data_IF_486991336287
#
_entry.id   IF_486991336287
#
_cell.length_a   1.000
_cell.length_b   1.000
_cell.length_c   1.000
_cell.angle_alpha   90.00
_cell.angle_beta   90.00
_cell.angle_gamma   90.00
#
_symmetry.space_group_name_H-M   'P 1'
#
loop_
_entity.id
_entity.type
_entity.pdbx_description
1 polymer ?
#
# COMPACT_ATOMS: atom_id res chain seq x y z
N UNK A 1 18.39 -9.20 -28.45
CA UNK A 1 17.24 -8.79 -28.05
C UNK A 1 17.69 -7.32 -26.98
N UNK A 2 17.74 -6.01 -26.60
CA UNK A 2 18.26 -5.67 -25.75
C UNK A 2 16.88 -5.54 -24.90
N UNK A 3 17.97 -5.73 -23.42
CA UNK A 3 16.73 -6.14 -22.68
C UNK A 3 16.84 -4.55 -21.99
N UNK A 4 15.23 -4.64 -22.34
CA UNK A 4 14.28 -3.40 -22.09
C UNK A 4 15.38 -2.40 -20.46
N UNK A 5 15.79 -1.22 -20.85
CA UNK A 5 16.86 -0.42 -19.63
C UNK A 5 16.60 -1.13 -18.31
N UNK A 6 17.21 -1.89 -17.64
CA UNK A 6 16.89 -2.32 -16.02
C UNK A 6 18.23 -0.98 -16.00
N UNK A 7 17.34 0.02 -15.15
CA UNK A 7 18.02 1.18 -14.29
C UNK A 7 18.52 0.84 -13.42
N UNK A 8 17.80 -0.01 -12.41
CA UNK A 8 18.14 0.07 -11.15
C UNK A 8 17.63 -1.80 -10.55
N UNK A 9 19.38 -2.08 -10.21
CA UNK A 9 19.76 -3.75 -10.03
C UNK A 9 18.23 -4.34 -9.29
N UNK A 10 18.37 -3.64 -8.12
CA UNK A 10 17.52 -4.20 -7.15
C UNK A 10 15.86 -3.75 -7.19
N UNK A 11 15.66 -3.66 -7.97
CA UNK A 11 14.03 -3.08 -8.58
C UNK A 11 13.24 -4.14 -9.29
N UNK A 12 12.14 -4.60 -8.87
CA UNK A 12 11.60 -6.02 -9.93
C UNK A 12 11.70 -4.72 -11.35
N UNK A 13 11.79 -5.88 -12.34
CA UNK A 13 11.37 -5.10 -13.75
C UNK A 13 10.00 -4.24 -13.96
N UNK A 14 8.96 -5.14 -13.47
CA UNK A 14 7.46 -3.92 -13.13
C UNK A 14 8.07 -2.37 -13.13
N UNK A 15 8.87 -2.22 -12.07
CA UNK A 15 8.67 -0.82 -11.19
C UNK A 15 9.94 -0.12 -11.45
N UNK A 16 10.98 -0.03 -12.76
CA UNK A 16 11.71 0.24 -13.31
C UNK A 16 11.41 1.44 -13.90
N UNK A 17 10.23 1.22 -15.12
CA UNK A 17 9.49 2.57 -15.89
C UNK A 17 8.99 3.70 -14.70
N UNK A 18 8.26 3.28 -13.43
CA UNK A 18 8.55 4.72 -12.97
C UNK A 18 9.31 5.20 -11.70
N UNK A 19 10.38 4.57 -11.87
CA UNK A 19 11.17 4.57 -10.98
C UNK A 19 12.30 5.68 -11.83
N UNK A 20 12.20 4.86 -13.31
CA UNK A 20 12.83 5.91 -14.22
C UNK A 20 12.54 7.59 -14.29
N UNK A 21 11.20 7.38 -14.48
CA UNK A 21 10.43 8.62 -14.78
C UNK A 21 10.54 9.89 -13.46
N UNK A 22 10.58 9.27 -12.11
CA UNK A 22 11.05 9.62 -10.79
C UNK A 22 12.44 10.68 -10.73
N UNK A 23 13.46 9.72 -11.63
CA UNK A 23 14.86 9.81 -11.63
C UNK A 23 14.65 11.04 -12.52
N UNK A 24 14.15 10.70 -13.97
CA UNK A 24 14.37 12.10 -15.20
C UNK A 24 13.35 13.32 -14.69
N UNK A 25 12.60 13.28 -13.77
CA UNK A 25 11.71 14.44 -13.63
C UNK A 25 10.90 14.51 -14.67
N UNK A 26 10.32 13.87 -15.54
CA UNK A 26 10.12 14.71 -16.72
C UNK A 26 8.08 14.28 -16.47
N UNK A 27 7.83 13.87 -15.57
CA UNK A 27 6.38 13.11 -15.16
C UNK A 27 5.94 14.07 -14.37
N UNK A 28 4.93 14.69 -13.80
CA UNK A 28 4.13 14.71 -12.65
C UNK A 28 4.02 14.16 -11.96
N UNK A 29 3.83 14.22 -10.40
CA UNK A 29 3.76 13.63 -9.45
C UNK A 29 2.63 12.63 -9.38
N UNK A 30 1.56 13.25 -10.22
CA UNK A 30 0.62 12.26 -9.94
C UNK A 30 0.72 11.18 -11.18
N UNK A 31 1.09 11.38 -12.15
CA UNK A 31 1.66 10.60 -13.35
C UNK A 31 2.29 9.44 -12.90
N UNK A 32 3.58 9.97 -11.79
CA UNK A 32 4.12 9.25 -11.46
C UNK A 32 3.87 7.95 -10.48
N UNK A 33 2.98 8.58 -9.53
CA UNK A 33 1.68 7.93 -8.77
C UNK A 33 1.30 7.04 -9.26
N UNK A 34 0.41 7.53 -10.22
CA UNK A 34 -0.25 6.80 -10.95
C UNK A 34 0.11 5.61 -11.65
N UNK A 35 1.59 5.75 -12.27
CA UNK A 35 2.44 4.44 -12.51
C UNK A 35 2.50 3.51 -11.61
N UNK A 36 3.28 4.00 -10.76
CA UNK A 36 3.55 3.30 -9.19
C UNK A 36 2.03 2.54 -9.22
N UNK A 37 0.59 3.08 -8.45
CA UNK A 37 -0.30 2.10 -8.09
C UNK A 37 -0.61 1.29 -9.68
N UNK A 38 -0.47 1.36 -10.58
CA UNK A 38 -0.74 0.32 -11.89
C UNK A 38 0.10 -0.80 -11.84
N UNK A 39 1.41 -0.12 -11.12
CA UNK A 39 2.51 -1.70 -11.29
C UNK A 39 2.18 -2.12 -9.77
N UNK A 40 1.81 -1.26 -8.48
CA UNK A 40 1.40 -1.96 -7.18
C UNK A 40 0.26 -2.79 -7.41
N UNK A 41 -1.16 -2.35 -8.13
CA UNK A 41 -1.81 -3.32 -8.45
C UNK A 41 -1.40 -4.56 -9.07
N UNK A 42 -0.91 -4.58 -10.14
CA UNK A 42 -0.29 -5.56 -11.12
C UNK A 42 0.63 -6.31 -9.97
N UNK A 43 1.44 -6.33 -9.20
CA UNK A 43 1.87 -6.91 -7.98
C UNK A 43 1.08 -7.54 -7.57
N UNK A 44 0.29 -7.22 -6.19
CA UNK A 44 -0.74 -7.49 -5.63
C UNK A 44 -1.92 -8.41 -6.21
N UNK A 45 -1.94 -8.24 -7.36
CA UNK A 45 -2.79 -9.31 -8.56
C UNK A 45 -2.12 -11.00 -8.68
N UNK A 46 -0.95 -10.37 -9.19
CA UNK A 46 -0.10 -11.51 -9.14
C UNK A 46 0.24 -12.46 -7.70
N UNK A 47 0.54 -11.76 -6.40
CA UNK A 47 0.32 -12.11 -5.25
C UNK A 47 -0.71 -13.03 -4.35
N UNK A 48 -2.16 -12.49 -5.43
CA UNK A 48 -3.17 -13.43 -5.02
C UNK A 48 -4.03 -13.43 -4.03
N UNK A 49 -4.82 -13.78 -4.01
CA UNK A 49 -6.49 -13.54 -2.76
C UNK A 49 -6.23 -13.71 -1.20
N UNK A 50 -5.31 -14.96 -0.72
CA UNK A 50 -4.33 -15.22 0.26
C UNK A 50 -4.32 -14.06 1.19
N UNK A 51 -4.19 -12.64 1.18
CA UNK A 51 -4.01 -12.25 2.27
C UNK A 51 -4.80 -11.26 2.07
N UNK A 52 -5.97 -11.24 1.30
CA UNK A 52 -7.54 -11.14 1.98
C UNK A 52 -8.45 -12.00 3.22
N UNK A 53 -8.17 -13.28 2.58
CA UNK A 53 -8.18 -13.96 3.61
C UNK A 53 -8.02 -14.27 4.86
N UNK A 54 -6.72 -14.39 4.93
CA UNK A 54 -6.05 -13.74 5.85
C UNK A 54 -6.65 -12.48 6.96
N UNK A 55 -6.50 -11.47 5.91
CA UNK A 55 -6.90 -9.68 6.60
C UNK A 55 -8.36 -10.19 7.25
N UNK A 56 -9.24 -10.86 6.58
CA UNK A 56 -10.11 -11.12 7.33
C UNK A 56 -10.19 -12.11 8.40
N UNK A 57 -9.68 -13.13 8.76
CA UNK A 57 -9.45 -14.09 9.57
C UNK A 57 -8.87 -13.32 10.69
N UNK A 58 -7.88 -12.10 10.70
CA UNK A 58 -7.02 -11.50 11.74
C UNK A 58 -7.92 -10.54 12.19
N UNK A 59 -9.10 -9.89 11.17
CA UNK A 59 -10.04 -9.10 11.85
C UNK A 59 -10.78 -9.72 12.58
N UNK A 60 -11.69 -10.97 12.14
CA UNK A 60 -12.51 -11.85 13.09
C UNK A 60 -12.04 -11.88 14.60
N UNK A 61 -10.58 -12.19 14.62
CA UNK A 61 -10.09 -12.61 15.59
C UNK A 61 -10.05 -11.33 16.65
N UNK A 62 -9.95 -10.23 16.42
CA UNK A 62 -10.18 -8.89 16.60
C UNK A 62 -11.25 -8.40 17.54
N UNK A 63 -12.15 -8.41 16.36
CA UNK A 63 -13.46 -8.57 16.61
C UNK A 63 -13.88 -9.42 18.05
N UNK A 64 -13.70 -10.72 18.05
CA UNK A 64 -13.92 -11.77 18.83
C UNK A 64 -13.67 -11.31 20.46
N UNK A 65 -12.40 -10.54 19.92
CA UNK A 65 -11.43 -10.06 21.65
C UNK A 65 -12.09 -8.75 22.07
N UNK A 66 -12.73 -8.06 20.69
CA UNK A 66 -13.16 -6.21 21.42
C UNK A 66 -14.94 -6.73 21.79
N UNK A 67 -15.34 -7.40 20.93
CA UNK A 67 -16.61 -7.59 21.69
C UNK A 67 -17.02 -8.67 23.00
N UNK A 68 -15.71 -9.10 23.13
CA UNK A 68 -16.43 -9.79 24.74
C UNK A 68 -16.00 -9.59 25.90
N UNK A 69 -15.09 -7.77 25.94
CA UNK A 69 -14.69 -7.66 27.26
C UNK A 69 -14.86 -6.00 27.05
N UNK A 70 -15.13 -5.68 28.64
CA UNK A 70 -15.49 -4.75 29.51
C UNK A 70 -14.36 -3.73 29.01
N UNK A 71 -13.16 -4.07 29.10
CA UNK A 71 -11.73 -3.44 28.86
C UNK A 71 -10.73 -4.46 28.45
N UNK A 72 -10.04 -3.46 27.20
CA UNK A 72 -9.33 -4.72 26.24
C UNK A 72 -7.82 -4.16 27.56
N UNK A 73 -7.25 -5.18 27.38
CA UNK A 73 -6.02 -4.89 28.20
C UNK A 73 -5.22 -5.23 27.53
N UNK A 74 -3.47 -5.16 28.42
CA UNK A 74 -2.27 -5.45 27.47
C UNK A 74 -2.17 -6.95 27.27
N UNK A 75 -2.83 -7.95 28.04
CA UNK A 75 -2.49 -9.59 27.75
C UNK A 75 -3.20 -9.89 26.65
N UNK A 76 -4.03 -9.06 26.53
CA UNK A 76 -5.46 -9.53 25.73
C UNK A 76 -4.90 -9.45 23.97
N UNK A 77 -3.44 -8.10 23.93
CA UNK A 77 -2.78 -7.56 22.43
C UNK A 77 -1.92 -8.69 22.54
N UNK A 78 -1.27 -9.61 23.55
CA UNK A 78 -0.42 -10.41 23.46
C UNK A 78 -0.68 -11.56 22.64
N UNK A 79 -2.11 -12.07 23.23
CA UNK A 79 -3.02 -13.26 22.47
C UNK A 79 -2.95 -12.48 21.30
N UNK A 80 -4.11 -11.39 21.08
CA UNK A 80 -4.22 -11.30 19.63
C UNK A 80 -2.39 -11.78 18.74
N UNK A 81 -1.39 -11.15 19.11
CA UNK A 81 -0.71 -11.21 18.28
C UNK A 81 0.10 -12.55 18.00
N UNK A 82 -0.26 -13.60 18.65
CA UNK A 82 -0.23 -14.88 18.80
C UNK A 82 -1.57 -15.86 17.90
N UNK A 83 -2.06 -15.42 18.35
CA UNK A 83 -3.42 -15.68 17.39
C UNK A 83 -3.09 -15.24 15.93
N UNK A 84 -2.52 -14.17 15.35
CA UNK A 84 -2.46 -13.87 14.29
C UNK A 84 -1.32 -14.92 13.57
N UNK A 85 0.10 -14.90 14.72
CA UNK A 85 0.82 -15.64 14.02
C UNK A 85 0.31 -17.44 13.59
N UNK A 86 -0.54 -17.95 14.20
CA UNK A 86 -0.85 -19.15 14.42
C UNK A 86 -1.58 -18.71 13.09
N UNK A 87 -2.72 -18.34 13.29
CA UNK A 87 -3.66 -18.17 11.48
C UNK A 87 -2.57 -18.03 10.20
N UNK A 88 -2.09 -17.11 10.38
CA UNK A 88 -1.08 -17.16 9.25
C UNK A 88 0.06 -17.80 8.90
N UNK A 89 0.69 -18.99 10.05
CA UNK A 89 1.55 -19.82 10.11
C UNK A 89 0.41 -21.25 9.52
N UNK A 90 -0.58 -20.94 9.78
CA UNK A 90 -1.79 -22.65 9.55
C UNK A 90 -2.07 -22.14 8.10
N UNK A 91 -1.92 -21.07 7.35
CA UNK A 91 -2.32 -20.87 5.94
C UNK A 91 -1.50 -21.50 5.55
N UNK A 92 -2.58 -21.94 4.36
CA UNK A 92 -1.42 -22.47 2.95
C UNK A 92 -1.36 -21.51 1.79
N UNK A 93 -0.12 -21.31 1.24
CA UNK A 93 0.36 -20.28 -0.02
C UNK A 93 1.70 -19.70 0.46
N UNK A 94 1.87 -18.22 -0.46
CA UNK A 94 3.04 -17.60 -0.21
C UNK A 94 3.84 -17.15 0.83
N UNK A 95 4.83 -18.15 1.96
CA UNK A 95 5.86 -17.48 2.81
C UNK A 95 5.93 -15.73 2.49
N UNK A 96 6.63 -15.09 2.02
CA UNK A 96 6.15 -13.82 1.55
C UNK A 96 5.15 -13.24 1.62
N UNK A 97 3.84 -13.01 1.20
CA UNK A 97 2.64 -12.92 1.37
C UNK A 97 2.35 -13.02 2.69
N UNK A 98 2.70 -14.01 3.31
CA UNK A 98 1.96 -14.56 5.04
C UNK A 98 3.18 -13.25 5.90
N UNK A 99 4.05 -12.93 5.76
CA UNK A 99 4.93 -12.43 6.46
C UNK A 99 4.94 -10.32 6.12
N UNK A 100 4.14 -10.37 5.02
CA UNK A 100 3.71 -9.15 5.23
C UNK A 100 2.28 -9.11 5.47
N UNK A 101 1.23 -9.44 5.51
CA UNK A 101 0.19 -9.41 6.49
C UNK A 101 0.50 -9.49 7.43
N UNK A 102 1.12 -10.67 7.86
CA UNK A 102 1.26 -10.66 9.13
C UNK A 102 1.87 -9.44 10.04
N UNK A 103 3.11 -8.88 9.66
CA UNK A 103 3.57 -7.82 10.02
C UNK A 103 2.36 -6.32 9.67
N UNK A 104 1.39 -6.39 8.53
CA UNK A 104 0.38 -5.37 8.53
C UNK A 104 -0.38 -5.35 9.83
N UNK A 105 -0.72 -6.56 10.17
CA UNK A 105 -1.78 -7.21 11.39
C UNK A 105 -0.97 -6.78 12.54
N UNK A 106 -0.21 -7.30 12.87
CA UNK A 106 0.81 -6.49 13.89
C UNK A 106 1.00 -5.47 13.96
N UNK A 107 1.17 -4.09 12.92
CA UNK A 107 0.88 -3.00 13.10
C UNK A 107 -0.22 -2.54 13.37
N UNK A 108 -1.18 -2.93 12.93
CA UNK A 108 -2.91 -2.67 13.38
C UNK A 108 -3.26 -2.66 14.49
N UNK A 109 -2.65 -4.10 15.45
CA UNK A 109 -2.51 -4.26 16.61
C UNK A 109 -1.98 -2.91 17.43
N UNK A 110 -0.31 -2.96 17.05
CA UNK A 110 -0.06 -1.60 17.59
C UNK A 110 -0.47 -0.46 17.70
N UNK A 111 -0.92 0.06 16.38
CA UNK A 111 -1.77 1.36 16.75
C UNK A 111 -2.66 1.57 17.51
N UNK A 112 -4.30 -0.28 17.35
CA UNK A 112 -5.04 -0.14 18.47
C UNK A 112 -4.50 -0.28 19.84
N UNK A 113 -3.03 -0.83 20.55
CA UNK A 113 -2.83 -0.35 21.89
C UNK A 113 -2.48 0.67 22.16
N UNK A 114 -1.87 1.42 21.18
CA UNK A 114 -1.53 2.66 21.68
C UNK A 114 -2.14 3.88 21.09
N UNK A 115 -3.90 3.68 21.47
CA UNK A 115 -5.05 4.36 21.28
C UNK A 115 -4.86 5.15 19.83
N UNK A 116 -3.81 5.01 18.75
CA UNK A 116 -3.95 5.73 17.38
C UNK A 116 -5.40 5.26 16.84
N UNK A 117 -5.63 6.44 16.25
CA UNK A 117 -6.86 6.37 15.36
C UNK A 117 -7.19 5.08 14.58
N UNK A 118 -7.87 4.17 14.92
CA UNK A 118 -7.86 2.90 13.62
C UNK A 118 -9.21 2.71 13.41
N UNK A 119 -9.92 2.36 12.57
CA UNK A 119 -10.84 2.25 11.64
C UNK A 119 -11.23 0.62 12.54
N UNK A 120 -12.01 0.80 13.60
CA UNK A 120 -12.35 -0.56 13.76
C UNK A 120 -13.76 -1.27 13.89
N UNK A 121 -14.48 -0.53 12.32
CA UNK A 121 -15.76 -0.72 12.08
C UNK A 121 -15.31 -1.81 10.71
N UNK A 122 -13.88 -1.54 10.18
CA UNK A 122 -13.72 -2.01 9.01
C UNK A 122 -12.45 -2.61 8.68
N UNK A 123 -11.82 -3.04 9.88
CA UNK A 123 -10.47 -4.22 10.58
C UNK A 123 -10.15 -4.17 9.06
N UNK A 124 -10.45 -5.15 8.64
CA UNK A 124 -9.97 -6.38 7.53
C UNK A 124 -9.81 -5.37 6.33
N UNK A 125 -10.76 -3.89 5.97
CA UNK A 125 -10.35 -3.50 5.17
C UNK A 125 -8.88 -2.23 6.02
N UNK A 126 -8.91 -2.22 6.34
CA UNK A 126 -7.65 -1.47 7.59
C UNK A 126 -6.12 -2.27 7.59
N UNK A 127 -6.26 -3.70 7.89
CA UNK A 127 -5.39 -4.35 7.75
C UNK A 127 -4.99 -4.63 6.34
N UNK A 128 -5.84 -4.51 5.63
CA UNK A 128 -5.24 -5.08 3.92
C UNK A 128 -4.60 -3.90 3.22
N UNK A 129 -5.12 -3.01 3.73
CA UNK A 129 -4.77 -1.02 3.12
C UNK A 129 -3.42 -1.45 4.28
N UNK A 130 -3.33 -1.83 5.19
CA UNK A 130 -1.95 -1.80 5.74
C UNK A 130 -0.86 -3.17 4.61
N UNK A 131 -1.47 -4.30 4.83
CA UNK A 131 -0.79 -4.91 4.01
C UNK A 131 -0.42 -4.32 2.24
N UNK A 132 -0.87 -3.56 1.78
CA UNK A 132 -0.97 -2.77 0.22
C UNK A 132 0.52 -1.96 0.57
N UNK A 133 0.60 -1.36 1.66
CA UNK A 133 1.42 -0.34 1.67
C UNK A 133 2.91 -1.42 2.14
N UNK A 134 2.99 -2.43 2.88
CA UNK A 134 4.02 -3.16 3.18
C UNK A 134 4.24 -3.54 1.93
N UNK A 135 3.94 -4.01 1.25
CA UNK A 135 4.14 -4.74 -0.37
C UNK A 135 4.58 -2.93 -1.52
N UNK A 136 4.30 -1.79 -0.94
CA UNK A 136 4.78 -0.85 -1.73
C UNK A 136 5.88 -0.47 -1.12
N UNK A 137 6.04 -0.37 0.32
CA UNK A 137 7.56 -0.12 0.68
C UNK A 137 8.71 -1.44 0.32
N UNK A 138 8.29 -2.40 0.38
CA UNK A 138 8.73 -3.66 0.23
C UNK A 138 9.94 -3.92 -1.01
N UNK A 139 8.89 -3.75 -1.67
CA UNK A 139 8.48 -3.67 -3.62
C UNK A 139 9.57 -2.62 -4.40
N UNK A 140 9.41 -1.76 -3.45
CA UNK A 140 9.71 -0.15 -4.34
C UNK A 140 10.65 0.74 -3.43
N UNK A 141 9.56 1.46 -2.48
CA UNK A 141 10.50 2.24 -1.85
C UNK A 141 11.93 2.19 -0.93
N UNK A 142 11.72 0.96 -0.33
CA UNK A 142 13.11 0.44 0.56
C UNK A 142 14.17 -0.32 -0.57
N UNK A 143 13.45 -0.16 -2.25
CA UNK A 143 14.35 -0.96 -2.60
C UNK A 143 15.45 0.52 -3.63
N UNK A 144 14.93 1.24 -3.60
CA UNK A 144 15.23 2.84 -4.25
C UNK A 144 17.16 2.74 -3.50
N UNK A 145 16.89 3.07 -2.37
CA UNK A 145 18.47 3.49 -1.41
C UNK A 145 19.40 2.55 -1.99
N UNK A 146 19.12 1.20 -2.26
CA UNK A 146 20.07 0.24 -2.18
C UNK A 146 20.85 0.19 -3.60
N UNK A 147 20.85 1.11 -4.25
CA UNK A 147 22.19 1.94 -5.66
C UNK A 147 22.47 3.00 -4.82
N UNK A 148 24.13 3.15 -4.96
CA UNK A 148 24.51 4.19 -4.72
C UNK A 148 24.38 5.36 -5.89
N UNK A 149 23.78 4.83 -7.23
CA UNK A 149 24.16 5.49 -8.27
C UNK A 149 22.76 5.55 -8.97
N UNK A 150 22.07 6.33 -8.86
CA UNK A 150 20.60 6.99 -9.32
C UNK A 150 20.51 6.87 -11.38
N UNK A 151 19.67 6.86 -11.47
CA UNK A 151 19.49 7.07 -13.15
C UNK A 151 19.44 8.72 -13.33
N UNK A 152 20.15 9.10 -14.23
CA UNK A 152 19.91 10.75 -14.83
C UNK A 152 20.85 11.19 -13.69
N UNK A 153 22.00 10.51 -13.53
CA UNK A 153 22.70 11.15 -12.48
C UNK A 153 21.94 12.13 -10.40
N UNK A 154 20.95 11.62 -10.28
CA UNK A 154 20.29 12.43 -9.58
C UNK A 154 20.55 12.27 -8.07
N UNK A 155 20.55 12.69 -7.13
CA UNK A 155 20.46 12.53 -5.57
C UNK A 155 19.77 11.41 -5.45
N UNK A 156 20.51 11.04 -4.40
CA UNK A 156 19.18 10.06 -3.10
C UNK A 156 17.93 11.05 -2.36
N UNK A 157 18.41 12.35 -2.16
CA UNK A 157 17.98 13.28 -1.12
C UNK A 157 16.92 13.98 -2.42
N UNK A 158 17.20 14.04 -3.57
CA UNK A 158 16.18 15.07 -4.60
C UNK A 158 15.09 13.87 -5.14
N UNK A 159 15.20 12.47 -5.16
CA UNK A 159 14.67 11.37 -5.06
C UNK A 159 13.66 11.40 -3.80
N UNK A 160 14.03 11.16 -2.99
CA UNK A 160 13.29 11.30 -1.45
C UNK A 160 12.17 12.41 -1.62
N UNK A 161 12.78 13.34 -2.18
CA UNK A 161 11.61 14.77 -2.39
C UNK A 161 10.60 13.71 -3.00
N UNK A 162 10.49 13.55 -4.13
CA UNK A 162 9.50 13.25 -5.11
C UNK A 162 9.18 12.09 -4.90
N UNK A 163 9.94 11.29 -4.12
CA UNK A 163 9.26 9.78 -3.64
C UNK A 163 7.72 10.59 -2.29
N UNK A 164 8.33 11.11 -1.88
CA UNK A 164 7.16 12.12 -0.86
C UNK A 164 6.58 12.73 -1.42
N UNK A 165 6.70 13.30 -2.40
CA UNK A 165 5.52 14.47 -3.65
C UNK A 165 4.23 13.01 -4.07
N UNK A 166 4.74 11.88 -4.40
CA UNK A 166 3.89 11.11 -4.72
C UNK A 166 3.01 10.32 -3.66
N UNK A 167 3.32 10.64 -2.57
CA UNK A 167 2.75 9.53 -1.32
C UNK A 167 1.41 10.12 -0.85
N UNK A 168 0.77 11.00 -1.05
CA UNK A 168 -0.55 10.91 -0.62
C UNK A 168 -1.44 10.51 -1.78
N UNK A 169 -1.01 9.94 -2.70
CA UNK A 169 -1.84 9.54 -4.09
C UNK A 169 -1.46 8.22 -4.29
N UNK A 170 -0.66 7.91 -3.76
CA UNK A 170 -0.04 6.58 -3.08
C UNK A 170 -1.56 5.95 -1.90
N UNK A 171 -1.11 6.44 -1.24
CA UNK A 171 -2.22 6.74 0.02
C UNK A 171 -3.81 6.09 -0.14
N UNK A 172 -3.73 7.53 -1.13
CA UNK A 172 -5.26 7.64 -1.63
C UNK A 172 -5.87 6.02 -2.45
N UNK A 173 -4.69 6.02 -3.39
CA UNK A 173 -5.00 4.49 -4.80
C UNK A 173 -4.52 3.24 -3.63
N UNK A 174 -4.13 3.07 -2.86
CA UNK A 174 -4.17 1.91 -1.80
C UNK A 174 -5.35 2.17 -1.14
N UNK A 175 -6.03 3.09 -0.43
CA UNK A 175 -7.30 2.66 -0.05
C UNK A 175 -8.34 2.54 -0.55
N UNK A 176 -8.46 3.01 -2.01
CA UNK A 176 -9.27 2.33 -3.06
C UNK A 176 -9.13 0.85 -3.16
N UNK A 177 -8.03 0.75 -3.25
CA UNK A 177 -7.63 -1.13 -3.86
C UNK A 177 -8.24 -2.04 -2.34
N UNK A 178 -7.94 -1.27 -1.30
CA UNK A 178 -8.10 -2.31 -0.20
C UNK A 178 -9.85 -1.65 -0.23
N UNK A 179 -10.79 -0.86 -0.20
CA UNK A 179 -11.85 -0.60 -0.39
C UNK A 179 -12.42 -1.89 -1.46
N UNK A 180 -12.00 -2.48 -2.52
CA UNK A 180 -12.15 -3.09 -3.78
C UNK A 180 -12.11 -4.24 -3.38
N UNK A 181 -11.03 -4.46 -2.70
CA UNK A 181 -10.60 -5.99 -2.34
C UNK A 181 -11.12 -6.63 -1.33
N UNK A 182 -11.59 -5.63 -0.25
CA UNK A 182 -12.59 -6.73 0.33
C UNK A 182 -14.02 -6.53 0.34
N UNK A 183 -14.44 -5.53 -0.51
CA UNK A 183 -15.81 -5.80 -0.88
C UNK A 183 -15.97 -7.02 -2.30
N UNK A 184 -15.01 -7.50 -3.02
CA UNK A 184 -15.34 -8.30 -3.88
C UNK A 184 -14.58 -9.28 -3.73
N UNK A 185 -14.00 -9.40 -2.36
CA UNK A 185 -13.50 -10.44 -1.88
C UNK A 185 -12.03 -11.41 -2.49
N UNK A 186 -12.02 -10.56 -3.74
CA UNK A 186 -10.59 -10.82 -4.60
C UNK A 186 -9.83 -10.02 -4.86
N UNK A 187 -8.44 -10.09 -4.91
CA UNK A 187 -7.76 -8.90 -5.87
C UNK A 187 -7.41 -9.01 -7.16
N UNK A 188 -8.46 -10.25 -7.68
CA UNK A 188 -8.53 -10.11 -9.46
C UNK A 188 -9.06 -8.88 -10.12
N UNK A 189 -10.05 -8.89 -9.01
CA UNK A 189 -11.11 -7.58 -9.48
C UNK A 189 -10.66 -5.76 -9.44
N UNK A 190 -9.21 -5.72 -8.20
CA UNK A 190 -8.36 -4.30 -8.58
C UNK A 190 -8.75 -3.63 -9.52
N UNK A 191 -9.19 -2.35 -9.18
CA UNK A 191 -9.61 -1.40 -10.21
C UNK A 191 -8.53 0.01 -9.74
N UNK A 192 -8.11 0.54 -10.94
CA UNK A 192 -7.64 1.45 -10.48
C UNK A 192 -8.60 2.75 -10.07
N UNK A 193 -8.42 3.79 -8.93
CA UNK A 193 -9.12 5.24 -8.94
C UNK A 193 -9.21 5.90 -9.96
N UNK A 194 -10.35 6.50 -10.40
CA UNK A 194 -10.73 7.26 -11.21
C UNK A 194 -9.81 8.65 -10.86
N UNK A 195 -8.96 9.30 -12.20
CA UNK A 195 -8.88 10.81 -11.72
C UNK A 195 -9.52 11.46 -11.08
N UNK A 196 -9.15 12.11 -10.24
CA UNK A 196 -10.14 13.24 -10.13
C UNK A 196 -9.83 14.28 -11.39
N UNK A 197 -10.95 14.58 -12.33
CA UNK A 197 -10.21 15.73 -12.79
C UNK A 197 -10.10 16.52 -11.76
N UNK A 198 -9.16 17.87 -11.74
CA UNK A 198 -8.99 19.32 -11.36
C UNK A 198 -10.22 19.86 -11.96
N UNK A 199 -11.21 20.56 -11.13
CA UNK A 199 -12.29 21.11 -11.21
C UNK A 199 -11.59 22.08 -12.58
N UNK A 200 -12.58 22.00 -13.73
CA UNK A 200 -12.28 22.35 -14.44
C UNK A 200 -12.38 24.13 -14.24
N UNK A 201 -10.95 25.29 -13.91
CA UNK A 201 -11.60 26.78 -13.34
C UNK A 201 -12.12 26.81 -14.66
N UNK A 202 -13.21 27.43 -14.03
CA UNK A 202 -13.94 28.11 -15.23
C UNK A 202 -13.93 29.40 -15.20
N UNK A 203 -13.30 29.69 -16.63
CA UNK A 203 -12.80 31.42 -16.68
C UNK A 203 -14.04 32.13 -17.18
N UNK A 204 -15.19 31.95 -16.79
CA UNK A 204 -15.65 33.20 -17.24
C UNK A 204 -16.50 34.12 -15.94
N UNK A 205 -15.49 34.02 -14.76
CA UNK A 205 -16.25 34.90 -13.66
C UNK A 205 -15.04 36.46 -13.97
N UNK A 206 -13.99 36.44 -15.02
CA UNK A 206 -13.37 37.53 -15.15
C UNK A 206 -13.31 38.60 -16.01
N UNK A 207 -14.83 38.48 -16.73
CA UNK A 207 -14.83 39.39 -18.03
C UNK A 207 -15.97 40.16 -18.00
N UNK A 208 -16.95 40.52 -16.48
CA UNK A 208 -17.81 41.54 -16.51
C UNK A 208 -17.76 42.69 -15.54
N UNK A 209 -16.50 42.79 -14.87
CA UNK A 209 -15.82 44.01 -14.60
C UNK A 209 -15.51 44.79 -15.27
N UNK A 210 -16.47 45.79 -16.52
CA UNK A 210 -16.03 47.21 -17.29
C UNK A 210 -17.12 47.68 -17.47
#
# INVERSE_FOLDING_TARGET
>A
MPDGDIVHSRLKRLYQKPYKWLCEGIATSDECARAVLEKLKQDIKAKGDLSIVLAQALAASVTQIISNLEEVRESDFAKLSVEFDNLVRQADGSPYVKELILRAGKGYLNDLRNGREVDITHTSEAIWRRYAHEVYEAEFKERIPLTPKHHAGITQEILEKRIEAIQPSIDFGIQKFAQNAIRNQSVARLSMPRRSSQEAIDLNEDLLAG
#
